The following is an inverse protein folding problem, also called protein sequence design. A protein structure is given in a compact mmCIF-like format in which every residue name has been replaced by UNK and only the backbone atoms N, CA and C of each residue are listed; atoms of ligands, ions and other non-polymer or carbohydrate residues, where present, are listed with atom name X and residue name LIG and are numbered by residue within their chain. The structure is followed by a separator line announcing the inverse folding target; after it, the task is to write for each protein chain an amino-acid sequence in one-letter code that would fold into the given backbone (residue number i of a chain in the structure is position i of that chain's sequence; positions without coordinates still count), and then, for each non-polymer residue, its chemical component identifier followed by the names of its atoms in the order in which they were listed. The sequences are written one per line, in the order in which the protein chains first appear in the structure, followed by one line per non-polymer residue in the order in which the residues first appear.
data_IF_917875183892
#
_entry.id   IF_917875183892
#
_cell.length_a   1.000
_cell.length_b   1.000
_cell.length_c   1.000
_cell.angle_alpha   90.00
_cell.angle_beta   90.00
_cell.angle_gamma   90.00
#
_symmetry.space_group_name_H-M   'P 1'
#
loop_
_entity.id
_entity.type
_entity.pdbx_description
1 polymer ?
#
# COMPACT_ATOMS: atom_id res chain seq x y z
N UNK A 1 -14.65 7.83 8.71
CA UNK A 1 -13.95 7.00 8.97
C UNK A 1 -12.22 6.95 8.18
N UNK A 2 -11.77 6.67 9.05
CA UNK A 2 -9.77 6.93 8.87
C UNK A 2 -9.88 6.09 7.35
N UNK A 3 -8.94 6.32 6.57
CA UNK A 3 -8.64 5.26 5.38
C UNK A 3 -7.64 4.50 6.00
N UNK A 4 -7.76 3.33 6.19
CA UNK A 4 -6.88 2.19 6.19
C UNK A 4 -6.32 1.94 4.72
N UNK A 5 -5.33 1.74 4.41
CA UNK A 5 -4.14 0.93 3.22
C UNK A 5 -3.35 0.10 3.76
N UNK A 6 -3.27 -0.92 2.99
CA UNK A 6 -2.66 -1.58 3.48
C UNK A 6 -1.34 -2.12 2.47
N UNK A 7 0.10 -1.58 2.55
CA UNK A 7 0.71 -2.29 1.22
C UNK A 7 0.97 -3.47 1.46
N UNK A 8 1.07 -4.42 0.24
CA UNK A 8 1.83 -5.51 -0.53
C UNK A 8 2.50 -5.60 -0.86
N UNK A 9 3.40 -6.25 -0.98
CA UNK A 9 5.01 -6.41 -2.21
C UNK A 9 4.89 -8.00 -2.00
N UNK A 10 5.03 -8.25 -3.68
CA UNK A 10 5.39 -9.57 -3.94
C UNK A 10 6.31 -9.73 -4.96
N UNK A 11 6.81 -10.81 -6.05
CA UNK A 11 7.74 -11.02 -7.03
C UNK A 11 7.20 -10.95 -8.41
N UNK A 12 5.45 -11.81 -7.89
CA UNK A 12 4.66 -11.96 -8.90
C UNK A 12 3.49 -11.61 -8.51
N UNK A 13 2.37 -11.43 -9.63
CA UNK A 13 0.98 -11.02 -9.62
C UNK A 13 -0.03 -12.40 -8.99
N UNK A 14 0.42 -13.32 -8.92
CA UNK A 14 -0.30 -14.27 -8.23
C UNK A 14 0.23 -14.32 -6.99
N UNK A 15 0.99 -13.84 -6.76
CA UNK A 15 1.75 -13.93 -5.08
C UNK A 15 0.57 -12.47 -4.23
N UNK A 16 0.45 -12.08 -5.09
CA UNK A 16 -0.35 -10.61 -4.36
C UNK A 16 -2.15 -10.73 -4.26
N UNK A 17 -2.41 -12.06 -4.92
CA UNK A 17 -4.02 -12.11 -4.90
C UNK A 17 -4.00 -13.04 -4.01
N UNK A 18 -2.89 -13.86 -3.18
CA UNK A 18 -3.02 -15.21 -2.47
C UNK A 18 -1.62 -14.65 -1.10
N UNK A 19 -1.99 -15.99 -0.35
CA UNK A 19 -0.97 -15.64 0.96
C UNK A 19 0.46 -15.44 1.06
N UNK A 20 0.87 -15.03 0.05
CA UNK A 20 2.59 -15.27 -0.03
C UNK A 20 2.92 -13.78 -0.41
N UNK A 21 1.68 -12.59 -0.20
CA UNK A 21 2.37 -11.33 -0.64
C UNK A 21 2.81 -10.97 1.06
N UNK A 22 3.98 -9.98 0.48
CA UNK A 22 4.19 -9.59 2.15
C UNK A 22 3.96 -8.44 2.08
N UNK A 23 3.11 -8.33 3.20
CA UNK A 23 2.86 -6.81 4.24
C UNK A 23 4.11 -5.99 4.01
N UNK A 24 4.06 -5.08 3.14
CA UNK A 24 5.15 -3.44 3.43
C UNK A 24 4.88 -3.28 5.06
N UNK A 25 3.67 -2.66 4.32
CA UNK A 25 3.52 -1.69 5.81
C UNK A 25 1.89 -1.04 5.42
N UNK A 26 1.24 -0.36 6.47
CA UNK A 26 0.39 0.35 6.73
C UNK A 26 0.10 2.00 6.53
N UNK A 27 -1.02 2.39 5.62
CA UNK A 27 -1.22 4.09 6.35
C UNK A 27 -2.58 4.15 6.78
N UNK A 28 -2.48 4.53 7.93
CA UNK A 28 -3.87 5.10 8.96
C UNK A 28 -4.16 6.61 8.68
N UNK A 29 -4.95 6.75 7.64
CA UNK A 29 -4.76 8.73 7.08
C UNK A 29 -6.05 8.78 7.93
N UNK A 30 -5.76 10.29 8.32
CA UNK A 30 -7.51 10.96 8.62
C UNK A 30 -8.65 10.65 7.92
N UNK A 31 -9.34 10.49 8.50
CA UNK A 31 -10.82 10.68 8.02
C UNK A 31 -11.17 11.26 6.51
N UNK A 32 -11.27 11.01 5.29
CA UNK A 32 -11.71 11.00 4.21
C UNK A 32 -11.53 13.27 4.34
N UNK A 33 -10.25 13.21 3.88
CA UNK A 33 -10.16 14.87 3.53
C UNK A 33 -9.34 14.85 2.19
N UNK A 34 -9.79 15.95 1.31
CA UNK A 34 -9.59 15.93 -0.11
C UNK A 34 -8.38 15.46 -0.94
N UNK A 35 -7.74 15.73 0.02
CA UNK A 35 -5.87 16.00 -0.75
C UNK A 35 -5.12 15.79 0.78
N UNK A 36 -4.58 14.10 0.87
CA UNK A 36 -3.85 13.41 2.03
C UNK A 36 -2.70 13.10 1.04
N UNK A 37 -1.67 13.61 1.93
CA UNK A 37 -0.47 12.89 1.55
C UNK A 37 -0.51 12.15 2.86
N UNK A 38 0.93 10.80 2.77
CA UNK A 38 0.54 10.27 3.13
C UNK A 38 2.36 9.37 2.95
N UNK A 39 2.92 9.08 3.76
CA UNK A 39 4.34 8.06 3.29
C UNK A 39 3.96 6.98 4.04
N UNK A 40 3.88 5.78 3.91
CA UNK A 40 3.92 4.36 3.79
C UNK A 40 5.57 3.71 4.38
N UNK A 41 6.51 3.77 5.23
CA UNK A 41 7.72 2.99 5.57
C UNK A 41 7.56 1.21 5.41
N UNK A 42 7.95 1.04 4.32
CA UNK A 42 7.84 -0.75 4.43
C UNK A 42 8.86 -1.30 5.41
N UNK A 43 8.84 -2.29 5.81
CA UNK A 43 9.29 -2.91 6.22
C UNK A 43 10.76 -3.38 6.08
N UNK A 44 11.79 -3.10 7.10
CA UNK A 44 13.07 -3.54 6.49
C UNK A 44 13.29 -5.03 5.43
N UNK A 45 14.20 -4.88 4.88
CA UNK A 45 14.54 -6.00 3.57
C UNK A 45 12.99 -6.36 2.53
N UNK A 46 12.18 -5.65 2.58
CA UNK A 46 10.84 -5.91 1.88
C UNK A 46 11.46 -5.67 -0.15
N UNK A 47 11.43 -6.53 -0.43
CA UNK A 47 11.70 -6.67 -1.87
C UNK A 47 10.76 -7.34 -2.72
N UNK A 48 10.41 -6.74 -3.78
CA UNK A 48 9.27 -7.43 -4.94
C UNK A 48 9.41 -6.69 -6.04
N UNK A 49 8.64 -6.91 -6.98
CA UNK A 49 8.46 -6.43 -8.69
C UNK A 49 7.03 -5.78 -9.09
N UNK A 50 6.27 -6.00 -7.46
CA UNK A 50 4.92 -5.47 -7.30
C UNK A 50 4.44 -5.36 -5.85
N UNK A 51 3.29 -4.40 -6.68
CA UNK A 51 3.16 -3.75 -5.35
C UNK A 51 1.39 -3.59 -5.32
N UNK A 52 0.97 -3.66 -4.50
CA UNK A 52 -0.84 -3.90 -4.30
C UNK A 52 -1.13 -3.17 -3.38
N UNK A 53 -1.76 -1.84 -3.66
CA UNK A 53 -2.85 -0.81 -2.10
C UNK A 53 -3.76 -1.74 -2.00
N UNK A 54 -4.28 -2.04 -0.81
CA UNK A 54 -5.56 -3.07 -0.39
C UNK A 54 -6.65 -1.49 0.43
N UNK A 55 -7.82 -1.44 0.12
CA UNK A 55 -8.24 -0.30 1.13
C UNK A 55 -9.41 -1.47 1.34
N UNK A 56 -9.49 -1.10 2.91
CA UNK A 56 -10.68 -2.37 3.20
C UNK A 56 -12.05 -1.70 3.48
N UNK A 57 -12.24 -0.69 3.05
CA UNK A 57 -13.90 -0.23 3.09
C UNK A 57 -14.16 -0.37 1.34
N UNK A 58 -15.32 -0.15 1.17
CA UNK A 58 -15.80 -1.05 0.04
C UNK A 58 -16.58 0.46 -0.78
N UNK A 59 -15.07 1.24 -0.64
CA UNK A 59 -14.82 2.79 -1.23
C UNK A 59 -14.48 2.38 -2.66
N UNK A 60 -14.61 3.14 -3.85
CA UNK A 60 -13.35 3.84 -4.51
C UNK A 60 -11.89 4.46 -3.76
N UNK A 61 -11.25 3.52 -4.23
CA UNK A 61 -9.51 4.43 -3.57
C UNK A 61 -9.36 5.16 -5.01
N UNK A 62 -9.37 6.18 -4.83
CA UNK A 62 -8.41 7.29 -5.83
C UNK A 62 -7.15 7.97 -5.07
N UNK A 63 -6.35 8.01 -6.14
CA UNK A 63 -4.86 8.29 -5.75
C UNK A 63 -4.92 9.27 -7.16
N UNK A 64 -3.97 10.43 -6.55
CA UNK A 64 -3.55 11.46 -7.60
C UNK A 64 -2.16 11.40 -7.58
N UNK A 65 -1.17 10.14 -6.88
CA UNK A 65 0.32 10.51 -7.34
C UNK A 65 0.42 9.31 -6.02
N UNK A 66 1.66 8.24 -6.59
CA UNK A 66 1.87 7.17 -6.07
C UNK A 66 3.56 7.43 -6.45
N UNK A 67 4.17 7.59 -5.61
CA UNK A 67 6.01 7.30 -5.48
C UNK A 67 6.40 6.03 -4.47
N UNK A 68 7.33 5.63 -5.21
CA UNK A 68 8.52 4.83 -4.60
C UNK A 68 9.76 4.96 -4.56
N UNK A 69 10.34 4.81 -2.83
CA UNK A 69 11.84 4.86 -2.88
C UNK A 69 12.68 3.86 -2.00
N UNK A 70 13.25 3.73 -2.99
CA UNK A 70 14.11 2.41 -2.55
C UNK A 70 15.72 3.11 -2.09
N UNK A 71 16.42 2.58 -1.11
CA UNK A 71 17.67 2.80 -1.05
C UNK A 71 18.75 1.57 -1.98
N UNK A 72 18.97 1.33 -2.90
CA UNK A 72 20.31 1.38 -3.21
C UNK A 72 21.48 1.11 -2.93
#
# INVERSE_FOLDING_TARGET
RNTNITVLIANSLAALDTNQANVCGHYDGPPVAPHNQGRVKCAPKSTGKYVKFLHKINNVLNMCEVSFYSKM
#
